data_IF_999839498400
#
_entry.id   IF_999839498400
#
_cell.length_a   1.000
_cell.length_b   1.000
_cell.length_c   1.000
_cell.angle_alpha   90.00
_cell.angle_beta   90.00
_cell.angle_gamma   90.00
#
_symmetry.space_group_name_H-M   'P 1'
#
loop_
_entity.id
_entity.type
_entity.pdbx_description
1 polymer ?
#
# COMPACT_ATOMS: atom_id res chain seq x y z
N UNK A 1 29.40 12.87 -20.59
CA UNK A 1 28.04 13.35 -21.44
C UNK A 1 27.10 11.97 -21.28
N UNK A 2 25.67 12.64 -20.90
CA UNK A 2 24.71 11.75 -20.78
C UNK A 2 24.34 10.95 -22.29
N UNK A 3 24.85 10.03 -22.28
CA UNK A 3 24.30 9.62 -23.94
C UNK A 3 22.74 8.79 -23.46
N UNK A 4 21.52 10.51 -23.89
CA UNK A 4 20.12 10.13 -24.58
C UNK A 4 19.97 9.48 -25.33
N UNK A 5 20.67 8.28 -25.53
CA UNK A 5 20.22 7.36 -26.49
C UNK A 5 19.33 6.26 -26.58
N UNK A 6 17.21 6.56 -27.04
CA UNK A 6 16.18 5.82 -26.97
C UNK A 6 16.37 3.83 -26.90
N UNK A 7 17.49 3.83 -27.49
CA UNK A 7 17.73 2.47 -27.58
C UNK A 7 18.25 1.91 -26.16
N UNK A 8 19.38 2.20 -25.86
CA UNK A 8 19.77 2.20 -24.54
C UNK A 8 19.03 1.74 -23.14
N UNK A 9 17.83 2.79 -23.51
CA UNK A 9 16.74 2.94 -22.10
C UNK A 9 16.15 1.71 -21.98
N UNK A 10 15.79 1.22 -23.21
CA UNK A 10 15.10 0.12 -23.16
C UNK A 10 15.71 -1.52 -22.95
N UNK A 11 16.84 -1.42 -22.92
CA UNK A 11 17.91 -2.29 -22.20
C UNK A 11 17.70 -2.36 -20.89
N UNK A 12 17.85 -1.31 -20.02
CA UNK A 12 17.98 -0.94 -18.87
C UNK A 12 16.35 -1.37 -18.34
N UNK A 13 15.75 -0.96 -18.65
CA UNK A 13 14.05 -1.11 -18.48
C UNK A 13 13.53 -2.35 -18.45
N UNK A 14 13.91 -3.44 -19.58
CA UNK A 14 14.02 -4.65 -19.72
C UNK A 14 14.35 -5.50 -19.06
N UNK A 15 15.96 -5.36 -18.11
CA UNK A 15 16.50 -5.71 -17.32
C UNK A 15 15.56 -5.72 -16.30
N UNK A 16 15.24 -4.54 -15.72
CA UNK A 16 14.14 -3.90 -14.24
C UNK A 16 12.76 -5.06 -14.69
N UNK A 17 12.21 -5.16 -16.20
CA UNK A 17 11.06 -5.81 -15.65
C UNK A 17 11.55 -7.26 -15.61
N UNK A 18 12.31 -7.74 -16.42
CA UNK A 18 12.32 -9.08 -15.75
C UNK A 18 12.99 -9.67 -14.82
N UNK A 19 13.80 -8.88 -13.99
CA UNK A 19 14.17 -9.17 -12.63
C UNK A 19 12.50 -9.43 -11.44
N UNK A 20 11.78 -8.50 -12.37
CA UNK A 20 10.17 -7.84 -11.71
C UNK A 20 9.73 -9.04 -11.53
N UNK A 21 9.73 -9.70 -12.87
CA UNK A 21 8.63 -10.91 -13.45
C UNK A 21 8.91 -12.23 -12.79
N UNK A 22 10.78 -12.85 -13.01
CA UNK A 22 10.92 -13.23 -12.58
C UNK A 22 11.19 -13.57 -10.81
N UNK A 23 10.92 -12.66 -9.94
CA UNK A 23 10.62 -12.38 -8.71
C UNK A 23 9.05 -12.79 -8.50
N UNK A 24 8.07 -13.45 -9.70
CA UNK A 24 6.43 -13.18 -9.18
C UNK A 24 6.42 -12.25 -8.07
N UNK A 25 6.97 -10.91 -9.07
CA UNK A 25 6.39 -9.76 -8.67
C UNK A 25 6.58 -9.00 -7.48
N UNK A 26 7.17 -10.01 -6.28
CA UNK A 26 7.84 -9.73 -4.37
C UNK A 26 8.94 -8.93 -4.68
N UNK A 27 9.58 -8.58 -5.75
CA UNK A 27 10.62 -7.64 -5.56
C UNK A 27 10.22 -6.07 -5.73
N UNK A 28 10.67 -5.09 -4.84
CA UNK A 28 10.91 -3.50 -4.89
C UNK A 28 12.15 -2.97 -5.61
N UNK A 29 12.30 -1.57 -5.67
CA UNK A 29 13.07 -1.36 -6.17
C UNK A 29 14.79 -1.33 -5.35
N UNK A 30 14.45 -1.61 -3.96
CA UNK A 30 15.66 -1.99 -3.04
C UNK A 30 16.18 -3.41 -3.52
N UNK A 31 15.20 -4.52 -3.40
CA UNK A 31 15.67 -5.92 -4.28
C UNK A 31 16.35 -6.17 -5.58
N UNK A 32 15.45 -5.12 -6.47
CA UNK A 32 15.84 -5.06 -7.99
C UNK A 32 17.29 -4.37 -7.60
N UNK A 33 17.20 -3.34 -7.01
CA UNK A 33 18.70 -2.63 -6.86
C UNK A 33 19.98 -3.61 -7.01
N UNK A 34 20.14 -4.66 -5.67
CA UNK A 34 20.53 -5.57 -5.63
C UNK A 34 21.04 -7.01 -6.46
N UNK A 35 19.80 -7.33 -7.14
CA UNK A 35 19.65 -8.22 -8.29
C UNK A 35 20.55 -7.62 -9.59
N UNK A 36 20.32 -6.27 -10.08
CA UNK A 36 20.95 -5.74 -10.98
C UNK A 36 22.58 -5.16 -10.81
N UNK A 37 22.80 -5.07 -9.84
CA UNK A 37 24.12 -5.41 -9.14
C UNK A 37 25.05 -6.47 -9.76
N UNK A 38 24.43 -7.21 -9.34
CA UNK A 38 25.11 -8.64 -9.34
C UNK A 38 25.30 -9.24 -10.70
N UNK A 39 24.15 -8.78 -11.62
CA UNK A 39 24.51 -8.84 -13.26
C UNK A 39 25.60 -7.86 -14.06
N UNK A 40 25.67 -6.46 -12.93
CA UNK A 40 27.46 -5.72 -13.08
C UNK A 40 26.27 -4.72 -14.06
N UNK A 41 25.24 -4.47 -13.58
CA UNK A 41 24.38 -3.04 -13.69
C UNK A 41 24.32 -2.14 -12.86
N UNK A 42 24.89 -1.07 -12.29
CA UNK A 42 24.83 0.31 -11.33
C UNK A 42 23.48 0.72 -11.45
N UNK A 43 22.71 0.81 -11.07
CA UNK A 43 21.60 1.67 -11.34
C UNK A 43 21.30 2.44 -9.98
N UNK A 44 20.87 3.40 -9.50
CA UNK A 44 20.09 4.15 -8.57
C UNK A 44 18.71 3.85 -8.36
N UNK A 45 17.97 3.96 -7.15
CA UNK A 45 16.99 3.65 -6.57
C UNK A 45 15.79 4.28 -6.91
N UNK A 46 16.36 5.48 -7.89
CA UNK A 46 15.26 6.78 -7.81
C UNK A 46 15.06 6.25 -9.51
N UNK A 47 16.43 5.93 -9.95
CA UNK A 47 16.03 5.45 -11.67
C UNK A 47 15.11 4.15 -11.60
N UNK A 48 15.32 3.20 -10.72
CA UNK A 48 14.46 1.72 -10.86
C UNK A 48 13.13 2.14 -10.60
N UNK A 49 13.12 3.20 -9.34
CA UNK A 49 11.39 3.70 -9.11
C UNK A 49 10.84 4.24 -10.44
N UNK A 50 11.45 5.01 -11.03
CA UNK A 50 11.13 5.95 -12.46
C UNK A 50 10.95 4.80 -13.72
N UNK A 51 11.66 3.52 -13.54
CA UNK A 51 11.14 2.55 -14.44
C UNK A 51 9.95 2.00 -14.11
N UNK A 52 10.04 1.31 -12.81
CA UNK A 52 8.71 0.88 -11.94
C UNK A 52 7.44 1.60 -12.17
N UNK A 53 7.61 2.98 -11.92
CA UNK A 53 6.42 3.85 -12.21
C UNK A 53 6.00 3.99 -13.79
N UNK A 54 6.66 4.13 -14.40
CA UNK A 54 6.42 3.81 -16.23
C UNK A 54 5.61 3.07 -16.84
N UNK A 55 6.20 1.68 -16.57
CA UNK A 55 5.87 0.34 -16.71
C UNK A 55 4.46 -0.25 -15.95
N UNK A 56 3.87 0.50 -14.58
CA UNK A 56 3.06 -0.20 -13.49
C UNK A 56 3.53 -1.11 -12.80
N UNK A 57 4.46 -1.13 -12.85
CA UNK A 57 5.06 -2.74 -11.89
C UNK A 57 5.23 -2.23 -10.68
N UNK A 58 4.03 -2.85 -9.99
CA UNK A 58 3.77 -2.26 -8.38
C UNK A 58 4.33 -4.36 -7.52
N UNK A 59 4.76 -3.91 -6.91
CA UNK A 59 5.03 -5.03 -6.00
C UNK A 59 3.98 -5.94 -5.09
N UNK A 60 4.16 -6.99 -4.61
CA UNK A 60 3.13 -7.65 -3.76
C UNK A 60 2.88 -7.24 -2.62
N UNK A 61 4.67 -6.98 -2.28
CA UNK A 61 4.13 -6.40 -0.57
C UNK A 61 3.74 -4.97 -0.61
N UNK A 62 3.70 -3.94 -1.54
CA UNK A 62 2.89 -2.62 -1.38
C UNK A 62 1.00 -2.84 -1.27
N UNK A 63 1.18 -4.03 -2.22
CA UNK A 63 -1.01 -4.54 -2.10
C UNK A 63 -1.06 -4.35 -0.60
N UNK A 64 -1.54 -3.39 0.02
CA UNK A 64 -1.97 -3.23 1.14
C UNK A 64 -3.13 -4.58 1.13
N UNK A 65 -3.51 -5.64 1.91
CA UNK A 65 -5.15 -6.14 1.80
C UNK A 65 -5.83 -5.86 3.00
N UNK A 66 -6.98 -5.43 3.15
CA UNK A 66 -7.87 -5.12 3.99
C UNK A 66 -8.26 -6.17 4.24
N UNK A 67 -8.07 -6.89 5.54
CA UNK A 67 -8.74 -8.00 5.81
C UNK A 67 -10.15 -7.24 6.89
N UNK A 68 -11.48 -7.39 6.81
CA UNK A 68 -12.39 -7.32 7.36
C UNK A 68 -12.55 -8.62 8.69
N UNK A 69 -12.66 -7.60 9.55
CA UNK A 69 -12.81 -8.30 11.04
C UNK A 69 -14.01 -8.48 11.31
N UNK A 70 -14.83 -9.52 10.99
CA UNK A 70 -15.86 -10.28 11.26
C UNK A 70 -16.64 -9.09 12.65
N UNK A 71 -17.70 -8.40 12.47
CA UNK A 71 -18.06 -7.48 13.61
C UNK A 71 -17.27 -7.47 15.27
N UNK A 72 -16.12 -6.38 15.53
CA UNK A 72 -15.87 -5.57 16.44
C UNK A 72 -17.49 -4.88 17.40
N UNK A 73 -18.17 -5.05 16.54
CA UNK A 73 -19.57 -4.31 16.90
C UNK A 73 -20.48 -5.06 17.36
N UNK A 74 -20.08 -6.43 18.34
CA UNK A 74 -20.45 -6.78 19.54
C UNK A 74 -20.86 -6.00 20.12
N UNK A 75 -21.64 -4.78 20.51
CA UNK A 75 -22.48 -4.35 21.16
C UNK A 75 -22.38 -4.87 22.74
N UNK A 76 -21.00 -5.31 23.32
CA UNK A 76 -21.46 -6.36 24.65
C UNK A 76 -22.49 -5.43 24.96
N UNK A 77 -23.49 -6.76 25.51
CA UNK A 77 -24.67 -6.25 26.33
C UNK A 77 -24.40 -6.40 27.80
N UNK A 78 -23.57 -5.40 28.16
CA UNK A 78 -23.00 -5.58 29.67
C UNK A 78 -24.28 -5.10 30.16
N UNK A 79 -24.26 -6.23 31.30
CA UNK A 79 -25.82 -6.04 32.46
C UNK A 79 -25.39 -4.74 33.35
N UNK A 80 -26.19 -3.94 33.52
CA UNK A 80 -26.08 -3.05 33.80
C UNK A 80 -25.63 -3.75 35.76
N UNK A 81 -24.99 -3.85 36.14
CA UNK A 81 -24.71 -4.35 37.75
C UNK A 81 -24.75 -3.48 38.79
N UNK A 82 -24.59 -2.24 38.20
CA UNK A 82 -24.96 -1.49 39.19
C UNK A 82 -26.30 -0.64 39.28
N UNK A 83 -27.30 -1.41 38.20
CA UNK A 83 -28.45 -1.07 38.46
C UNK A 83 -29.13 0.46 38.60
N UNK A 84 -27.85 1.12 37.69
CA UNK A 84 -28.40 2.90 37.14
C UNK A 84 -29.48 3.21 36.54
N UNK A 85 -30.29 3.87 36.90
CA UNK A 85 -31.70 4.52 35.87
C UNK A 85 -30.59 5.72 35.01
N UNK A 86 -30.96 5.21 33.43
CA UNK A 86 -30.32 6.18 32.98
C UNK A 86 -31.72 7.01 32.07
N UNK A 87 -32.73 6.84 32.45
CA UNK A 87 -34.23 7.45 31.94
C UNK A 87 -33.50 8.78 32.03
N UNK A 88 -33.14 9.56 32.84
CA UNK A 88 -33.16 10.94 32.65
C UNK A 88 -32.33 11.74 32.00
N UNK A 89 -31.68 11.27 30.84
CA UNK A 89 -31.13 12.01 29.59
C UNK A 89 -32.41 12.78 28.48
N UNK A 90 -32.05 14.10 28.80
CA UNK A 90 -33.51 14.75 27.84
C UNK A 90 -33.14 14.31 26.56
N UNK A 91 -33.88 13.89 25.61
CA UNK A 91 -33.67 13.45 23.90
C UNK A 91 -33.45 14.76 23.31
N UNK A 92 -31.91 14.89 23.15
CA UNK A 92 -31.27 16.36 22.44
C UNK A 92 -32.00 16.51 21.25
N UNK A 93 -32.81 15.65 20.15
CA UNK A 93 -33.32 15.60 19.30
C UNK A 93 -34.59 16.35 19.36
N UNK A 94 -35.74 16.35 20.77
CA UNK A 94 -36.51 17.10 20.65
C UNK A 94 -36.42 18.10 20.76
N UNK A 95 -35.52 18.99 21.39
CA UNK A 95 -35.42 20.48 21.36
C UNK A 95 -35.15 20.74 19.83
N UNK A 96 -34.25 20.18 18.97
CA UNK A 96 -34.19 20.79 17.88
C UNK A 96 -35.39 20.99 16.74
N UNK A 97 -36.24 20.41 17.25
CA UNK A 97 -37.78 20.39 16.32
C UNK A 97 -38.95 21.23 16.88
N UNK A 98 -38.28 22.20 17.81
CA UNK A 98 -39.11 23.54 18.57
C UNK A 98 -38.82 24.77 18.28
N UNK A 99 -37.60 24.80 17.47
CA UNK A 99 -37.29 25.59 16.78
C UNK A 99 -37.87 26.13 15.36
#
# INVERSE_FOLDING_TARGET
MKSNNPKSNHTIDNAVISIFLKSRKNYGTRKIKVMLAQQNILLSRIKISKIMQRYNLISNYTKLKYKHQSNKNATYKYHNLLNQEFNNYINYMKLLSVI
#
